data_IF_916662193105
#
_entry.id   IF_916662193105
#
_cell.length_a   1.000
_cell.length_b   1.000
_cell.length_c   1.000
_cell.angle_alpha   90.00
_cell.angle_beta   90.00
_cell.angle_gamma   90.00
#
_symmetry.space_group_name_H-M   'P 1'
#
loop_
_entity.id
_entity.type
_entity.pdbx_description
1 polymer ?
#
# COMPACT_ATOMS: atom_id res chain seq x y z
N UNK A 1 -8.51 -12.73 -0.37
CA UNK A 1 -8.49 -14.05 -0.87
C UNK A 1 -7.34 -13.44 -1.94
N UNK A 2 -6.43 -14.09 -1.83
CA UNK A 2 -5.48 -13.62 -2.54
C UNK A 2 -5.38 -14.58 -4.27
N UNK A 3 -5.50 -13.56 -5.07
CA UNK A 3 -4.91 -14.41 -6.45
C UNK A 3 -3.58 -14.67 -7.30
N UNK A 4 -3.79 -15.86 -7.01
CA UNK A 4 -2.05 -16.08 -7.28
C UNK A 4 -1.75 -15.43 -8.67
N UNK A 5 -2.65 -15.64 -9.41
CA UNK A 5 -2.75 -15.51 -10.74
C UNK A 5 -2.67 -13.86 -11.41
N UNK A 6 -3.19 -13.39 -10.26
CA UNK A 6 -3.29 -11.76 -10.30
C UNK A 6 -1.67 -10.92 -10.85
N UNK A 7 -2.07 -10.49 -11.85
CA UNK A 7 -0.75 -9.43 -12.13
C UNK A 7 -0.59 -7.93 -11.40
N UNK A 8 0.53 -7.32 -11.68
CA UNK A 8 1.44 -6.59 -11.25
C UNK A 8 -0.18 -5.55 -11.21
N UNK A 9 0.02 -5.29 -13.17
CA UNK A 9 -0.61 -4.53 -13.72
C UNK A 9 -2.70 -4.56 -13.41
N UNK A 10 -3.09 -5.50 -13.18
CA UNK A 10 -4.59 -5.93 -12.55
C UNK A 10 -4.41 -5.72 -11.23
N UNK A 11 -3.07 -5.52 -10.85
CA UNK A 11 -3.25 -5.40 -8.70
C UNK A 11 -3.30 -3.42 -9.20
N UNK A 12 -2.17 -2.65 -9.76
CA UNK A 12 -2.29 -1.29 -10.20
C UNK A 12 -3.52 -1.05 -10.44
N UNK A 13 -4.53 -1.62 -11.70
CA UNK A 13 -6.30 -1.05 -11.83
C UNK A 13 -7.02 -1.26 -10.42
N UNK A 14 -7.06 -2.45 -10.06
CA UNK A 14 -7.86 -2.57 -8.81
C UNK A 14 -7.50 -1.83 -7.41
N UNK A 15 -6.22 -1.30 -7.66
CA UNK A 15 -6.01 -0.09 -6.63
C UNK A 15 -6.71 1.43 -6.73
N UNK A 16 -7.26 1.37 -7.84
CA UNK A 16 -7.60 2.79 -8.19
C UNK A 16 -9.36 2.74 -8.69
N UNK A 17 -9.78 1.31 -8.39
CA UNK A 17 -11.01 0.59 -8.45
C UNK A 17 -12.22 1.52 -7.37
N UNK A 18 -13.50 1.98 -7.87
CA UNK A 18 -14.25 3.26 -7.31
C UNK A 18 -15.12 2.60 -5.63
N UNK A 19 -14.67 1.03 -5.78
CA UNK A 19 -14.93 0.29 -4.91
C UNK A 19 -14.28 0.02 -3.75
N UNK A 20 -14.10 1.35 -2.39
CA UNK A 20 -13.14 1.60 -1.42
C UNK A 20 -13.12 -0.27 -0.92
N UNK A 21 -13.92 -1.11 -0.69
CA UNK A 21 -13.18 -2.46 -0.42
C UNK A 21 -12.12 -3.06 -1.54
N UNK A 22 -12.42 -3.11 -2.76
CA UNK A 22 -11.58 -3.05 -3.92
C UNK A 22 -10.08 -2.27 -3.25
N UNK A 23 -10.09 -1.40 -3.54
CA UNK A 23 -8.64 -0.59 -3.42
C UNK A 23 -8.48 -0.95 -2.11
N UNK A 24 -8.83 -1.11 -1.17
CA UNK A 24 -8.42 -1.81 0.09
C UNK A 24 -7.45 -3.20 0.22
N UNK A 25 -8.16 -3.65 -0.63
CA UNK A 25 -7.92 -5.34 -0.59
C UNK A 25 -6.93 -4.98 -1.26
N UNK A 26 -6.49 -4.54 -2.23
CA UNK A 26 -5.57 -3.97 -3.63
C UNK A 26 -4.35 -3.48 -2.91
N UNK A 27 -4.35 -2.53 -1.50
CA UNK A 27 -3.36 -1.79 -1.32
C UNK A 27 -2.46 -2.98 -0.86
N UNK A 28 -3.31 -4.02 0.18
CA UNK A 28 -2.50 -4.73 0.85
C UNK A 28 -1.59 -5.94 0.00
N UNK A 29 -1.68 -6.26 -1.57
CA UNK A 29 -1.22 -6.95 -2.36
C UNK A 29 0.41 -7.14 -2.76
N UNK A 30 0.92 -8.36 -2.75
CA UNK A 30 2.56 -7.78 -2.24
C UNK A 30 2.94 -7.83 -3.81
N UNK A 31 2.46 -7.37 -5.08
CA UNK A 31 2.84 -7.48 -6.64
C UNK A 31 2.43 -5.83 -6.79
N UNK A 32 1.95 -5.08 -5.70
CA UNK A 32 1.87 -3.63 -6.25
C UNK A 32 2.80 -2.74 -6.32
N UNK A 33 3.17 -1.90 -7.21
CA UNK A 33 4.61 -1.13 -7.63
C UNK A 33 4.66 -0.20 -6.40
N UNK A 34 6.19 -0.03 -6.48
CA UNK A 34 6.69 0.78 -4.75
C UNK A 34 5.26 2.66 -5.27
N UNK A 35 5.96 2.95 -6.01
CA UNK A 35 5.36 4.25 -6.50
C UNK A 35 3.76 4.01 -6.05
N UNK A 36 3.14 3.09 -6.38
CA UNK A 36 1.85 3.16 -5.90
C UNK A 36 1.40 2.80 -4.78
N UNK A 37 2.05 2.21 -4.02
CA UNK A 37 2.31 1.83 -2.16
C UNK A 37 2.47 3.44 -1.79
N UNK A 38 3.51 4.31 -2.61
CA UNK A 38 3.78 5.48 -1.64
C UNK A 38 2.41 6.63 -1.79
N UNK A 39 1.98 6.14 -2.92
CA UNK A 39 0.80 7.10 -3.35
C UNK A 39 -0.77 6.73 -2.63
N UNK A 40 -0.70 5.87 -2.03
CA UNK A 40 -1.62 5.27 -1.18
C UNK A 40 -1.63 5.70 1.08
N UNK A 41 0.04 5.44 0.82
CA UNK A 41 0.49 5.91 2.07
C UNK A 41 -0.06 7.23 2.38
N UNK A 42 0.25 8.35 1.26
CA UNK A 42 -0.45 9.72 1.67
C UNK A 42 -2.14 10.02 1.91
N UNK A 43 -2.84 8.72 1.52
CA UNK A 43 -4.59 8.45 1.65
C UNK A 43 -4.93 8.01 3.17
N UNK A 44 -5.45 9.03 3.73
CA UNK A 44 -5.66 8.99 5.12
C UNK A 44 -6.46 7.53 5.53
N UNK A 45 -7.41 7.26 4.03
CA UNK A 45 -7.99 5.88 4.70
C UNK A 45 -7.63 4.76 4.20
N UNK A 46 -6.75 4.45 3.39
CA UNK A 46 -5.77 3.66 2.95
C UNK A 46 -4.76 2.92 3.30
N UNK A 47 -3.80 4.35 4.21
CA UNK A 47 -2.77 4.45 4.42
C UNK A 47 -1.91 2.70 5.43
N UNK A 48 -3.17 2.44 6.21
CA UNK A 48 -3.29 1.68 7.53
C UNK A 48 -3.03 -0.17 6.59
N UNK A 49 -3.67 0.12 5.28
CA UNK A 49 -4.03 -1.32 4.70
C UNK A 49 -2.52 -1.10 3.41
N UNK A 50 -2.62 -0.07 3.15
CA UNK A 50 -0.92 0.23 2.44
C UNK A 50 0.31 -0.54 3.26
N UNK A 51 0.40 -0.04 4.81
CA UNK A 51 1.26 0.14 5.57
C UNK A 51 1.95 -1.85 5.71
N UNK A 52 0.65 -2.33 5.25
CA UNK A 52 0.53 -3.53 5.89
C UNK A 52 1.11 -4.99 4.49
N UNK A 53 1.20 -4.05 3.13
CA UNK A 53 1.69 -4.58 2.14
C UNK A 53 3.28 -5.00 2.22
N UNK A 54 3.36 -6.38 2.12
CA UNK A 54 4.89 -6.96 2.40
C UNK A 54 5.89 -6.22 1.81
N UNK A 55 5.25 -5.81 0.38
CA UNK A 55 6.18 -5.18 -0.88
C UNK A 55 6.80 -4.06 -0.05
N UNK A 56 6.38 -3.36 0.66
CA UNK A 56 6.93 -1.94 1.69
C UNK A 56 8.79 -2.48 2.19
N UNK A 57 8.77 -3.51 2.59
CA UNK A 57 9.95 -3.71 3.52
C UNK A 57 11.39 -3.92 2.27
N UNK A 58 11.29 -4.02 0.98
CA UNK A 58 12.33 -3.95 0.26
C UNK A 58 12.92 -2.73 -0.19
N UNK A 59 11.46 -1.45 -0.07
CA UNK A 59 10.80 -0.49 -1.23
C UNK A 59 10.71 0.75 -0.60
N UNK A 60 10.85 0.72 0.83
CA UNK A 60 10.71 1.68 1.66
C UNK A 60 12.29 1.89 2.22
N UNK A 61 12.84 3.49 1.80
CA UNK A 61 13.87 3.82 2.45
C UNK A 61 13.38 3.99 4.36
N UNK A 62 14.05 4.01 5.29
CA UNK A 62 14.17 4.49 6.44
C UNK A 62 13.44 5.91 6.56
N UNK A 63 13.80 6.94 5.87
CA UNK A 63 13.61 8.19 5.88
C UNK A 63 11.89 8.01 5.56
N UNK A 64 11.17 7.27 4.53
CA UNK A 64 9.90 6.69 4.35
C UNK A 64 9.40 6.49 5.38
N UNK A 65 9.51 5.40 6.26
CA UNK A 65 9.16 5.10 7.05
C UNK A 65 9.53 5.31 8.69
N UNK A 66 10.23 6.70 8.59
CA UNK A 66 9.84 7.35 9.60
C UNK A 66 8.77 7.98 9.70
N UNK A 67 9.14 8.66 8.51
CA UNK A 67 7.91 9.94 7.83
C UNK A 67 6.46 9.45 8.24
N UNK A 68 6.38 8.00 7.94
CA UNK A 68 4.97 7.38 8.31
C UNK A 68 4.42 7.04 9.44
N UNK A 69 5.34 6.68 10.21
CA UNK A 69 5.30 6.57 11.66
C UNK A 69 5.29 8.30 12.26
N UNK A 70 5.56 9.29 11.85
CA UNK A 70 5.24 10.65 12.28
C UNK A 70 3.75 10.71 12.17
N UNK A 71 3.13 10.57 10.67
CA UNK A 71 1.90 10.73 10.31
C UNK A 71 0.66 9.63 11.52
N UNK A 72 1.41 8.75 12.05
CA UNK A 72 0.80 7.69 12.41
C UNK A 72 0.93 8.23 13.72
N UNK A 73 1.55 9.04 14.08
CA UNK A 73 1.42 9.88 15.71
C UNK A 73 2.33 8.72 16.33
N UNK A 74 3.41 7.91 15.53
CA UNK A 74 4.08 6.60 16.58
C UNK A 74 5.39 7.40 17.22
N UNK A 75 5.88 7.55 18.06
CA UNK A 75 6.84 8.08 18.31
C UNK A 75 8.28 6.81 18.13
N UNK A 76 9.34 7.34 17.69
CA UNK A 76 10.79 7.05 17.26
C UNK A 76 10.79 5.92 18.83
#
# INVERSE_FOLDING_TARGET
MHDPDATPESNERLSHDESSWVQQQAAAEPRLPATRIDALLRQWNLAGQAALNPALNPALTEAEMHRLLDQLGIPA
#
